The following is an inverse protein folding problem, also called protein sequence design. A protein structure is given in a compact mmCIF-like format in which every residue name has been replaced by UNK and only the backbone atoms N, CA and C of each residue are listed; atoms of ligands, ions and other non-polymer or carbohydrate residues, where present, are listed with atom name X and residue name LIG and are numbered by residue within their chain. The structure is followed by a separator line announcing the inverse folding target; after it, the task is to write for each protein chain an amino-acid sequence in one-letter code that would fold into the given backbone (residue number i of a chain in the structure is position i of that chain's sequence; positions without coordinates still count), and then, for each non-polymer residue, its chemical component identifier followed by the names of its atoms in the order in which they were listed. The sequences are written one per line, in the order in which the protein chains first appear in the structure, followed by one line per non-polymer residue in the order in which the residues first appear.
data_IF_927987572091
#
_entry.id   IF_927987572091
#
_cell.length_a   1.000
_cell.length_b   1.000
_cell.length_c   1.000
_cell.angle_alpha   90.00
_cell.angle_beta   90.00
_cell.angle_gamma   90.00
#
_symmetry.space_group_name_H-M   'P 1'
#
loop_
_entity.id
_entity.type
_entity.pdbx_description
1 polymer ?
#
# COMPACT_ATOMS: atom_id res chain seq x y z
N UNK A 1 43.30 -5.34 18.23
CA UNK A 1 42.69 -4.75 19.53
C UNK A 1 40.68 -4.48 19.07
N UNK A 2 40.09 -5.39 20.15
CA UNK A 2 38.76 -5.54 19.90
C UNK A 2 37.82 -4.18 20.36
N UNK A 3 37.67 -3.55 20.01
CA UNK A 3 36.42 -2.14 19.89
C UNK A 3 35.71 -2.59 21.09
N UNK A 4 35.57 -2.24 21.97
CA UNK A 4 34.87 -2.40 23.53
C UNK A 4 33.78 -1.32 23.07
N UNK A 5 32.59 -2.06 22.42
CA UNK A 5 31.62 -0.66 22.02
C UNK A 5 30.45 -0.64 23.88
N UNK A 6 30.29 0.22 24.11
CA UNK A 6 29.88 0.31 25.42
C UNK A 6 28.43 0.12 25.76
N UNK A 7 28.02 -0.12 27.04
CA UNK A 7 26.05 -0.76 27.21
C UNK A 7 25.39 0.38 26.89
N UNK A 8 25.93 1.03 26.29
CA UNK A 8 24.71 2.34 26.20
C UNK A 8 24.38 2.58 24.92
N UNK A 9 25.14 2.66 23.52
CA UNK A 9 24.95 2.59 22.28
C UNK A 9 24.52 0.84 22.37
N UNK A 10 24.47 -0.38 22.83
CA UNK A 10 23.11 -1.19 22.62
C UNK A 10 21.96 -0.79 22.94
N UNK A 11 21.55 -0.54 24.19
CA UNK A 11 20.87 0.18 24.35
C UNK A 11 19.64 1.31 23.67
N UNK A 12 20.79 2.23 23.06
CA UNK A 12 20.09 3.09 21.77
C UNK A 12 19.66 2.56 20.68
N UNK A 13 20.43 1.47 19.98
CA UNK A 13 20.10 0.98 18.76
C UNK A 13 18.51 -0.05 19.08
N UNK A 14 18.66 -0.32 20.38
CA UNK A 14 17.23 -1.26 20.37
C UNK A 14 16.20 -0.52 20.51
N UNK A 15 15.81 0.76 20.98
CA UNK A 15 14.97 1.69 20.97
C UNK A 15 14.78 2.27 19.81
N UNK A 16 15.77 2.69 18.80
CA UNK A 16 15.04 3.01 17.43
C UNK A 16 14.90 1.54 16.39
N UNK A 17 14.41 0.47 17.27
CA UNK A 17 14.45 -0.41 15.72
C UNK A 17 12.88 -0.13 15.37
N UNK A 18 12.89 0.08 13.69
CA UNK A 18 12.02 0.51 13.07
C UNK A 18 11.11 -0.01 13.12
N UNK A 19 9.84 -1.16 13.75
CA UNK A 19 8.64 -1.74 12.96
C UNK A 19 8.92 -1.82 12.33
N UNK A 20 9.63 -2.98 11.62
CA UNK A 20 9.59 -3.62 10.21
C UNK A 20 8.18 -4.43 9.91
N UNK A 21 7.30 -3.52 9.39
CA UNK A 21 5.65 -4.23 8.73
C UNK A 21 6.48 -5.13 7.86
N UNK A 22 6.67 -6.16 8.07
CA UNK A 22 7.06 -7.43 7.29
C UNK A 22 6.29 -8.02 6.53
N UNK A 23 6.19 -7.82 5.24
CA UNK A 23 5.01 -8.37 4.27
C UNK A 23 5.42 -10.30 4.21
N UNK A 24 4.49 -10.61 4.61
CA UNK A 24 4.63 -12.26 4.25
C UNK A 24 3.63 -12.62 2.88
N UNK A 25 3.92 -13.23 1.88
CA UNK A 25 3.15 -13.78 0.99
C UNK A 25 2.39 -14.89 1.85
N UNK A 26 1.10 -14.58 1.41
CA UNK A 26 0.27 -15.86 1.85
C UNK A 26 -0.68 -16.58 0.84
N UNK A 27 -0.66 -17.75 0.80
CA UNK A 27 -2.10 -18.36 -0.14
C UNK A 27 -3.45 -17.24 0.55
N UNK A 28 -4.48 -17.38 -0.51
CA UNK A 28 -5.83 -17.20 -0.28
C UNK A 28 -6.21 -17.23 1.12
N UNK A 29 -6.15 -18.86 0.69
CA UNK A 29 -7.22 -19.67 1.91
C UNK A 29 -6.29 -18.91 3.52
N UNK A 30 -5.13 -19.04 3.38
CA UNK A 30 -4.48 -19.08 4.90
C UNK A 30 -4.83 -17.15 4.93
N UNK A 31 -4.83 -16.15 4.27
CA UNK A 31 -5.44 -15.14 3.92
C UNK A 31 -6.67 -14.58 4.31
N UNK A 32 -7.80 -15.64 3.79
CA UNK A 32 -8.94 -15.84 4.55
C UNK A 32 -9.10 -16.36 5.91
N UNK A 33 -8.53 -17.25 6.28
CA UNK A 33 -8.64 -17.71 7.74
C UNK A 33 -7.83 -16.81 8.88
N UNK A 34 -6.33 -15.76 8.62
CA UNK A 34 -6.60 -15.09 9.29
C UNK A 34 -7.62 -14.38 9.62
N UNK A 35 -8.16 -13.23 8.20
CA UNK A 35 -8.47 -12.38 8.20
C UNK A 35 -9.85 -12.97 9.07
N UNK A 36 -10.28 -13.90 8.87
CA UNK A 36 -11.92 -14.30 9.43
C UNK A 36 -11.95 -14.44 10.54
N UNK A 37 -10.64 -15.00 11.23
CA UNK A 37 -10.30 -15.22 13.05
C UNK A 37 -9.65 -13.73 13.44
N UNK A 38 -9.45 -12.49 12.65
CA UNK A 38 -8.88 -11.32 13.30
C UNK A 38 -10.56 -10.54 13.20
N UNK A 39 -11.53 -10.83 12.32
CA UNK A 39 -12.55 -9.72 12.11
C UNK A 39 -14.02 -10.56 13.00
N UNK A 40 -13.57 -11.59 13.39
CA UNK A 40 -14.69 -12.72 14.96
C UNK A 40 -13.99 -11.53 15.72
N UNK A 41 -12.80 -11.58 16.49
CA UNK A 41 -12.10 -10.80 16.97
C UNK A 41 -12.79 -9.14 17.38
N UNK A 42 -12.83 -9.02 16.47
CA UNK A 42 -13.23 -7.33 15.99
C UNK A 42 -14.59 -6.83 17.00
N UNK A 43 -14.96 -5.41 17.47
CA UNK A 43 -15.92 -4.98 17.92
C UNK A 43 -16.66 -4.91 16.42
N UNK A 44 -17.99 -4.14 16.34
CA UNK A 44 -18.97 -3.55 15.55
C UNK A 44 -18.47 -2.30 15.38
N UNK A 45 -18.04 -1.21 16.02
CA UNK A 45 -17.34 -0.19 16.09
C UNK A 45 -15.80 -0.15 15.23
N UNK A 46 -14.93 -1.34 15.87
CA UNK A 46 -13.81 -1.60 15.07
C UNK A 46 -14.12 -2.12 13.27
N UNK A 47 -15.23 -2.57 12.82
CA UNK A 47 -15.23 -2.83 11.64
C UNK A 47 -16.06 -2.04 11.06
N UNK A 48 -17.13 -1.20 11.08
CA UNK A 48 -17.25 0.24 10.52
C UNK A 48 -15.90 1.14 10.56
N UNK A 49 -15.20 0.98 11.36
CA UNK A 49 -14.01 2.21 10.81
C UNK A 49 -12.70 1.67 9.59
N UNK A 50 -13.34 0.27 9.78
CA UNK A 50 -12.57 -0.46 8.34
C UNK A 50 -13.35 -0.82 7.25
N UNK A 51 -14.19 -0.05 7.07
CA UNK A 51 -15.21 0.05 5.90
C UNK A 51 -15.32 1.89 5.44
N UNK A 52 -15.24 2.57 6.49
CA UNK A 52 -15.37 3.38 6.06
C UNK A 52 -13.83 4.59 6.29
N UNK A 53 -14.16 5.61 4.92
CA UNK A 53 -13.05 6.66 4.37
C UNK A 53 -13.03 7.55 5.46
N UNK A 54 -11.79 7.79 6.27
CA UNK A 54 -11.39 9.11 7.36
C UNK A 54 -12.18 10.59 6.52
N UNK A 55 -12.60 10.82 5.14
CA UNK A 55 -13.02 11.95 4.96
C UNK A 55 -11.95 12.61 3.94
N UNK A 56 -12.01 13.38 2.94
CA UNK A 56 -11.56 14.12 1.99
C UNK A 56 -10.45 15.22 2.71
N UNK A 57 -8.78 15.60 2.01
CA UNK A 57 -7.85 15.89 3.04
C UNK A 57 -7.78 15.64 3.91
N UNK A 58 -7.76 14.67 4.78
CA UNK A 58 -7.59 14.41 6.40
C UNK A 58 -6.08 13.51 6.49
N UNK A 59 -5.51 13.17 5.11
CA UNK A 59 -4.25 12.52 4.99
C UNK A 59 -3.26 12.57 3.83
N UNK A 60 -2.27 12.48 3.85
CA UNK A 60 -1.56 12.54 2.82
C UNK A 60 -1.65 11.83 1.41
N UNK A 61 -2.35 10.54 2.09
CA UNK A 61 -3.06 9.55 0.59
C UNK A 61 -4.18 10.10 0.41
N UNK A 62 -4.60 9.79 -1.14
CA UNK A 62 -5.92 10.49 -1.45
C UNK A 62 -7.09 9.89 -0.85
N UNK A 63 -7.09 7.82 -0.40
CA UNK A 63 -8.03 7.86 0.34
C UNK A 63 -7.59 7.10 1.68
N UNK A 64 -8.39 6.99 2.67
CA UNK A 64 -7.36 6.64 4.01
C UNK A 64 -8.86 5.57 5.12
N UNK A 65 -7.92 4.62 5.29
CA UNK A 65 -9.22 3.98 6.29
C UNK A 65 -8.59 3.77 7.81
N UNK A 66 -9.63 4.34 8.89
CA UNK A 66 -8.75 4.43 10.52
C UNK A 66 -8.01 2.74 10.76
N UNK A 67 -7.09 2.55 11.57
CA UNK A 67 -6.50 1.35 11.81
C UNK A 67 -7.58 1.04 12.89
N UNK A 68 -8.09 -0.16 13.38
CA UNK A 68 -8.87 -0.36 14.42
C UNK A 68 -8.00 -0.11 15.63
N UNK A 69 -8.57 0.17 17.19
CA UNK A 69 -8.32 0.67 18.22
C UNK A 69 -7.39 -0.02 18.72
N UNK A 70 -7.09 -1.08 18.46
CA UNK A 70 -5.74 -2.01 19.61
C UNK A 70 -5.25 -3.43 18.24
N UNK A 71 -4.87 -4.29 18.68
CA UNK A 71 -3.85 -5.52 18.17
C UNK A 71 -4.75 -6.67 18.63
N UNK A 72 -4.80 -7.44 17.35
CA UNK A 72 -5.53 -8.46 17.82
C UNK A 72 -4.27 -10.22 17.88
N UNK A 73 -4.66 -11.04 18.98
CA UNK A 73 -3.27 -11.97 18.80
C UNK A 73 -4.46 -13.06 18.70
N UNK A 74 -3.88 -13.73 16.87
CA UNK A 74 -4.15 -14.81 16.23
C UNK A 74 -3.48 -16.14 15.96
N UNK A 75 -3.64 -16.78 16.31
CA UNK A 75 -2.98 -18.23 16.23
C UNK A 75 -1.26 -17.64 16.90
N UNK A 76 -0.93 -17.28 17.79
CA UNK A 76 0.30 -17.51 18.39
C UNK A 76 0.53 -16.17 17.76
N UNK A 77 0.38 -15.11 17.40
CA UNK A 77 0.70 -14.06 16.27
C UNK A 77 0.08 -12.50 16.46
N UNK A 78 0.60 -11.76 16.62
CA UNK A 78 -0.25 -10.73 17.00
C UNK A 78 0.03 -9.89 15.58
N UNK A 79 -1.40 -9.54 15.15
CA UNK A 79 -2.10 -8.57 14.29
C UNK A 79 -2.32 -7.59 14.58
N UNK A 80 -1.60 -6.37 13.85
CA UNK A 80 -1.53 -4.96 13.76
C UNK A 80 -2.13 -4.66 12.82
N UNK A 81 -3.61 -4.10 12.46
CA UNK A 81 -3.24 -3.71 11.27
C UNK A 81 -3.33 -1.84 10.75
N UNK A 82 -2.60 -1.43 10.65
CA UNK A 82 -2.10 -0.29 9.90
C UNK A 82 -3.30 0.33 9.33
N UNK A 83 -3.41 1.77 9.28
CA UNK A 83 -4.35 2.70 8.71
C UNK A 83 -4.18 2.13 7.46
N UNK A 84 -5.06 2.03 6.52
CA UNK A 84 -4.78 1.96 5.14
C UNK A 84 -5.10 2.96 4.36
N UNK A 85 -4.05 3.06 3.33
CA UNK A 85 -3.77 4.35 2.74
C UNK A 85 -4.13 3.64 1.01
N UNK A 86 -4.59 4.43 0.06
CA UNK A 86 -5.01 4.48 -0.72
C UNK A 86 -4.42 5.73 -1.50
N UNK A 87 -3.71 5.33 -2.86
CA UNK A 87 -2.75 6.19 -3.80
C UNK A 87 -3.15 6.65 -4.79
N UNK A 88 -3.51 7.03 -5.72
CA UNK A 88 -3.81 7.24 -7.06
C UNK A 88 -2.25 7.31 -7.85
N UNK A 89 -1.74 6.84 -9.11
CA UNK A 89 -2.99 6.70 -10.25
C UNK A 89 -2.45 5.72 -11.16
N UNK A 90 -3.03 4.99 -12.65
CA UNK A 90 -2.76 4.12 -12.83
C UNK A 90 -1.40 4.57 -14.13
N UNK A 91 -0.68 6.05 -13.86
CA UNK A 91 0.42 6.22 -14.05
C UNK A 91 1.72 6.13 -13.85
N UNK A 92 1.67 6.05 -12.20
CA UNK A 92 2.29 6.40 -11.00
C UNK A 92 1.93 6.89 -10.06
N UNK A 93 2.96 7.27 -9.31
CA UNK A 93 2.26 8.18 -7.87
C UNK A 93 1.38 9.29 -7.86
N UNK A 94 0.45 9.70 -7.64
CA UNK A 94 0.06 10.99 -8.09
C UNK A 94 0.14 12.56 -6.50
N UNK A 95 0.72 13.44 -6.66
CA UNK A 95 1.21 14.49 -5.86
C UNK A 95 2.23 14.02 -4.81
N UNK A 96 2.91 13.36 -5.23
CA UNK A 96 4.22 13.04 -4.70
C UNK A 96 5.41 13.11 -5.06
N UNK A 97 6.25 14.36 -4.46
CA UNK A 97 7.28 14.12 -5.29
C UNK A 97 8.68 13.00 -5.53
N UNK A 98 9.52 13.06 -6.35
CA UNK A 98 10.43 11.76 -6.69
C UNK A 98 10.02 10.89 -7.04
N UNK A 99 9.40 10.55 -8.12
CA UNK A 99 8.56 9.42 -8.56
C UNK A 99 8.62 9.49 -10.23
N UNK A 100 8.27 8.89 -10.43
CA UNK A 100 8.41 8.41 -11.92
C UNK A 100 6.56 8.71 -12.74
N UNK A 101 6.86 9.44 -13.83
CA UNK A 101 5.40 9.16 -14.50
C UNK A 101 5.80 8.30 -15.59
N UNK A 102 4.90 7.27 -15.23
CA UNK A 102 5.53 6.02 -16.29
C UNK A 102 4.24 6.11 -17.44
N UNK A 103 4.87 5.55 -18.70
CA UNK A 103 3.71 5.63 -19.96
C UNK A 103 2.19 5.33 -19.33
N UNK A 104 1.19 5.90 -20.36
CA UNK A 104 -0.68 5.84 -19.81
C UNK A 104 -0.31 4.61 -20.51
N UNK A 105 -2.05 3.81 -19.98
CA UNK A 105 -1.94 2.81 -20.21
C UNK A 105 -2.13 2.15 -21.83
N UNK A 106 -2.66 3.39 -22.39
CA UNK A 106 -2.87 3.17 -23.92
C UNK A 106 -1.59 3.11 -24.69
N UNK A 107 -0.56 3.94 -24.16
CA UNK A 107 0.93 3.64 -24.73
C UNK A 107 1.57 2.08 -24.28
N UNK A 108 1.01 1.60 -23.52
CA UNK A 108 1.34 0.15 -22.79
C UNK A 108 0.39 -0.50 -23.68
N UNK A 109 -0.64 -0.40 -23.98
CA UNK A 109 -1.38 -1.36 -24.46
C UNK A 109 -0.93 -0.92 -26.28
N UNK A 110 -0.39 -0.28 -26.52
CA UNK A 110 -0.11 0.32 -28.27
C UNK A 110 1.36 -0.63 -28.67
N UNK A 111 2.27 -1.07 -27.18
CA UNK A 111 3.50 -1.84 -27.27
C UNK A 111 2.95 -3.45 -27.76
N UNK A 112 1.96 -4.33 -27.46
CA UNK A 112 1.18 -5.51 -27.82
C UNK A 112 2.35 -6.58 -26.64
N UNK A 113 3.19 -5.82 -25.91
CA UNK A 113 4.24 -6.61 -25.04
C UNK A 113 3.53 -6.83 -23.65
N UNK A 114 3.44 -8.47 -23.18
CA UNK A 114 3.09 -8.89 -22.19
C UNK A 114 4.17 -8.30 -21.43
N UNK A 115 5.58 -8.39 -21.62
CA UNK A 115 6.69 -8.07 -20.88
C UNK A 115 6.70 -6.94 -20.42
N UNK A 116 6.44 -5.82 -21.22
CA UNK A 116 6.81 -4.50 -20.95
C UNK A 116 5.34 -4.11 -20.14
N UNK A 117 4.41 -4.39 -20.14
CA UNK A 117 3.10 -4.22 -19.40
C UNK A 117 3.56 -4.66 -17.84
N UNK A 118 3.98 -5.98 -18.21
CA UNK A 118 4.47 -6.57 -16.30
C UNK A 118 5.56 -5.67 -15.98
N UNK A 119 6.28 -5.29 -16.56
CA UNK A 119 7.79 -4.57 -16.18
C UNK A 119 7.34 -3.72 -15.19
N UNK A 120 6.46 -2.59 -16.08
CA UNK A 120 5.78 -1.12 -15.87
C UNK A 120 5.01 -1.20 -14.45
N UNK A 121 4.72 -2.81 -14.28
CA UNK A 121 3.30 -2.98 -13.04
C UNK A 121 4.67 -3.13 -11.89
N UNK A 122 5.41 -4.11 -12.13
CA UNK A 122 6.53 -3.88 -10.96
C UNK A 122 6.92 -3.00 -10.54
N UNK A 123 7.80 -2.21 -11.24
CA UNK A 123 8.42 -0.49 -11.24
C UNK A 123 7.12 0.36 -10.40
N UNK A 124 5.92 0.44 -10.73
CA UNK A 124 4.44 1.26 -9.67
C UNK A 124 4.60 0.57 -8.74
N UNK A 125 4.76 -0.72 -8.71
CA UNK A 125 4.31 -1.80 -7.03
C UNK A 125 5.43 -1.57 -6.56
N UNK A 126 6.46 -1.30 -6.29
CA UNK A 126 7.74 -0.86 -6.36
C UNK A 126 8.02 1.09 -5.98
N UNK A 127 7.72 1.57 -6.32
CA UNK A 127 7.56 3.34 -6.02
C UNK A 127 6.49 2.72 -5.07
N UNK A 128 5.10 2.30 -5.28
CA UNK A 128 4.49 2.52 -4.44
C UNK A 128 4.71 2.10 -2.79
N UNK A 129 5.02 0.76 -3.30
CA UNK A 129 5.87 0.23 -1.48
C UNK A 129 7.08 1.18 -0.78
N UNK A 130 7.79 1.77 -1.90
CA UNK A 130 8.85 2.02 -0.92
C UNK A 130 8.72 3.57 -0.49
N UNK A 131 7.65 4.52 -1.16
CA UNK A 131 7.41 5.69 -0.82
C UNK A 131 6.56 5.48 0.79
N UNK A 132 6.35 4.47 1.09
CA UNK A 132 5.47 4.41 2.67
C UNK A 132 6.50 3.84 3.55
N UNK A 133 7.67 3.85 3.06
CA UNK A 133 9.14 3.67 3.68
C UNK A 133 9.58 4.67 4.39
N UNK A 134 9.59 5.93 3.41
CA UNK A 134 10.22 6.69 3.63
C UNK A 134 9.78 8.11 3.75
N UNK A 135 7.97 8.80 4.37
CA UNK A 135 7.43 9.48 4.77
C UNK A 135 7.03 8.81 6.94
N UNK A 136 8.19 9.25 7.77
CA UNK A 136 7.18 9.27 8.71
C UNK A 136 6.25 10.24 8.53
N UNK A 137 4.42 9.54 9.43
CA UNK A 137 4.64 8.15 9.90
C UNK A 137 4.59 7.50 9.07
N UNK A 138 5.41 6.11 8.74
CA UNK A 138 5.45 4.44 7.88
C UNK A 138 4.27 4.55 7.48
N UNK A 139 3.68 5.24 6.63
CA UNK A 139 2.37 4.77 5.67
C UNK A 139 2.74 4.56 4.38
N UNK A 140 3.09 3.14 3.78
CA UNK A 140 3.08 2.49 2.40
C UNK A 140 1.58 3.07 1.74
N UNK A 141 1.26 3.18 0.77
CA UNK A 141 0.13 3.23 -0.08
C UNK A 141 0.10 1.89 -0.28
N UNK A 142 -1.07 1.25 0.45
CA UNK A 142 -1.40 -0.04 0.67
C UNK A 142 -1.97 -0.60 -0.57
N UNK A 143 -2.46 0.84 -0.96
CA UNK A 143 -3.92 0.00 -2.34
C UNK A 143 -3.31 1.13 -3.47
N UNK A 144 -3.30 0.51 -4.29
CA UNK A 144 -2.75 0.95 -5.71
C UNK A 144 -4.28 1.10 -6.27
N UNK A 145 -4.56 2.59 -6.71
CA UNK A 145 -5.58 2.60 -7.97
C UNK A 145 -5.77 3.18 -8.96
N UNK A 146 -5.48 1.78 -9.66
CA UNK A 146 -5.50 1.08 -11.02
C UNK A 146 -4.68 -0.18 -10.57
N UNK A 147 -4.74 -0.97 -12.06
CA UNK A 147 -4.85 -0.10 -13.33
C UNK A 147 -6.42 -0.03 -13.63
N UNK A 148 -5.97 1.06 -14.92
CA UNK A 148 -7.48 1.22 -15.52
C UNK A 148 -8.35 0.35 -16.52
N UNK A 149 -9.29 -0.67 -16.19
CA UNK A 149 -9.53 -1.72 -17.25
C UNK A 149 -10.54 -0.96 -18.21
N UNK A 150 -11.36 0.57 -18.03
CA UNK A 150 -12.70 0.49 -18.37
C UNK A 150 -12.38 1.03 -19.97
N UNK A 151 -13.19 0.37 -20.90
CA UNK A 151 -13.18 0.98 -22.27
C UNK A 151 -14.06 1.92 -22.55
N UNK A 152 -13.09 3.35 -23.17
CA UNK A 152 -14.18 4.39 -23.46
C UNK A 152 -14.77 3.90 -25.23
N UNK A 153 -16.29 3.69 -24.63
CA UNK A 153 -16.94 3.70 -26.20
C UNK A 153 -17.64 5.03 -25.93
N UNK A 154 -17.38 5.61 -27.32
CA UNK A 154 -18.04 6.82 -27.96
C UNK A 154 -18.49 6.47 -29.19
N UNK A 155 -19.56 7.08 -29.56
CA UNK A 155 -20.14 6.42 -30.94
C UNK A 155 -19.56 8.04 -31.96
N UNK A 156 -18.59 7.77 -32.91
CA UNK A 156 -18.00 8.91 -33.48
C UNK A 156 -18.85 10.02 -34.39
N UNK A 157 -19.26 11.15 -33.76
CA UNK A 157 -18.94 12.66 -34.39
C UNK A 157 -17.92 13.31 -34.68
N UNK A 158 -16.66 12.66 -34.54
CA UNK A 158 -15.42 13.37 -34.77
C UNK A 158 -14.74 13.40 -35.89
N UNK A 159 -15.16 13.70 -37.39
CA UNK A 159 -13.93 13.85 -38.42
C UNK A 159 -12.84 13.78 -37.40
N UNK A 160 -11.93 13.59 -37.77
CA UNK A 160 -10.53 12.95 -38.44
C UNK A 160 -10.09 13.40 -39.66
N UNK A 161 -10.15 14.74 -40.17
CA UNK A 161 -8.64 15.54 -41.29
C UNK A 161 -9.57 17.03 -41.08
#
# INVERSE_FOLDING_TARGET
MPIRLSSWLILFVCLYSPATYGFTTRSWDESYALANQTVALMTLDEKIEMVTGVGIFSSRCVGNIKPPSRSFSVAGTNVAIPPICFSDGPAGMRLVKQVTGFPSGINVASTFSKRLMRARGVAIGEEFRAKGMLVWPKFGSHVFLGPAMDIVRTSGYYTLF
#
